data_IF_068612770271
#
_entry.id   IF_068612770271
#
_cell.length_a   1.000
_cell.length_b   1.000
_cell.length_c   1.000
_cell.angle_alpha   90.00
_cell.angle_beta   90.00
_cell.angle_gamma   90.00
#
_symmetry.space_group_name_H-M   'P 1'
#
loop_
_entity.id
_entity.type
_entity.pdbx_description
1 polymer ?
#
# COMPACT_ATOMS: atom_id res chain seq x y z
N UNK A 1 -19.15 14.46 6.12
CA UNK A 1 -19.84 13.27 4.49
C UNK A 1 -19.61 12.15 4.93
N UNK A 2 -20.63 11.73 4.88
CA UNK A 2 -20.53 10.27 5.17
C UNK A 2 -19.99 9.51 4.16
N UNK A 3 -18.78 9.17 4.39
CA UNK A 3 -17.89 7.53 3.33
C UNK A 3 -18.24 6.57 3.85
N UNK A 4 -18.74 5.36 3.51
CA UNK A 4 -18.58 3.97 3.70
C UNK A 4 -17.44 3.57 3.37
N UNK A 5 -17.31 2.02 3.62
CA UNK A 5 -16.33 1.68 3.20
C UNK A 5 -16.48 -0.13 3.10
N UNK A 6 -16.12 -0.77 2.31
CA UNK A 6 -16.03 -2.22 1.84
C UNK A 6 -14.73 -2.80 1.82
N UNK A 7 -14.49 -3.95 2.01
CA UNK A 7 -13.17 -4.68 1.93
C UNK A 7 -14.06 -5.97 1.68
N UNK A 8 -12.99 -6.30 0.27
CA UNK A 8 -13.30 -7.65 -0.46
C UNK A 8 -12.02 -8.14 -1.03
N UNK A 9 -11.94 -9.36 -1.78
CA UNK A 9 -11.09 -9.92 -2.42
C UNK A 9 -10.88 -9.23 -4.09
N UNK A 10 -11.88 -8.85 -4.49
CA UNK A 10 -11.96 -8.31 -5.71
C UNK A 10 -12.80 -7.03 -5.82
N UNK A 11 -12.66 -6.29 -6.98
CA UNK A 11 -13.58 -5.14 -7.26
C UNK A 11 -14.10 -5.43 -8.80
N UNK A 12 -15.82 -5.11 -8.82
CA UNK A 12 -16.43 -4.97 -10.11
C UNK A 12 -15.17 -3.85 -11.07
N UNK A 13 -15.50 -4.73 -12.43
CA UNK A 13 -14.53 -4.18 -13.36
C UNK A 13 -15.33 -2.93 -13.32
N UNK A 14 -16.53 -2.16 -14.03
CA UNK A 14 -16.48 -0.70 -13.17
C UNK A 14 -16.06 -0.15 -12.39
N UNK A 15 -15.90 -0.04 -11.16
CA UNK A 15 -15.30 0.26 -10.21
C UNK A 15 -14.04 0.52 -10.20
N UNK A 16 -13.20 -0.84 -11.00
CA UNK A 16 -12.00 -0.24 -11.19
C UNK A 16 -11.46 0.60 -11.89
N UNK A 17 -12.21 0.75 -12.87
CA UNK A 17 -12.28 1.61 -14.40
C UNK A 17 -12.27 3.01 -13.95
N UNK A 18 -12.90 3.22 -13.01
CA UNK A 18 -13.67 4.46 -12.07
C UNK A 18 -12.29 4.89 -11.29
N UNK A 19 -11.90 3.54 -10.30
CA UNK A 19 -11.05 4.36 -9.92
C UNK A 19 -9.49 4.13 -10.23
N UNK A 20 -9.15 3.59 -11.05
CA UNK A 20 -8.17 3.19 -11.91
C UNK A 20 -7.20 3.75 -13.06
N UNK A 21 -8.72 3.91 -13.81
CA UNK A 21 -8.57 3.99 -14.88
C UNK A 21 -9.02 5.76 -15.99
N UNK A 22 -8.17 6.62 -15.12
CA UNK A 22 -8.52 8.36 -14.87
C UNK A 22 -7.42 9.21 -15.54
N UNK A 23 -6.33 8.79 -16.03
CA UNK A 23 -4.60 8.93 -16.31
C UNK A 23 -3.80 8.04 -16.43
N UNK A 24 -2.84 8.45 -17.16
CA UNK A 24 -1.44 7.62 -17.32
C UNK A 24 -0.22 7.98 -16.20
N UNK A 25 0.36 6.40 -15.52
CA UNK A 25 0.64 6.65 -14.72
C UNK A 25 0.65 7.19 -13.55
N UNK A 26 -0.42 7.10 -12.95
CA UNK A 26 -1.57 7.74 -11.77
C UNK A 26 -0.62 7.68 -10.83
N UNK A 27 0.38 6.70 -10.86
CA UNK A 27 0.87 6.26 -8.90
C UNK A 27 2.19 6.63 -9.31
N UNK A 28 2.80 7.49 -10.44
CA UNK A 28 3.48 7.83 -10.30
C UNK A 28 5.39 7.14 -10.69
N UNK A 29 5.17 5.68 -10.90
CA UNK A 29 6.07 4.65 -11.01
C UNK A 29 6.46 4.28 -12.35
N UNK A 30 6.20 4.66 -13.16
CA UNK A 30 6.25 3.94 -14.57
C UNK A 30 7.71 3.88 -15.16
N UNK A 31 8.15 5.01 -14.98
CA UNK A 31 10.01 5.38 -15.09
C UNK A 31 11.17 4.24 -14.54
N UNK A 32 10.10 3.17 -13.33
CA UNK A 32 11.03 2.03 -12.44
C UNK A 32 11.30 0.75 -13.15
N UNK A 33 9.85 0.75 -14.01
CA UNK A 33 9.78 -0.84 -14.99
C UNK A 33 9.92 -1.96 -14.04
N UNK A 34 8.78 -1.33 -13.00
CA UNK A 34 8.71 -2.88 -11.86
C UNK A 34 7.48 -3.42 -12.58
N UNK A 35 7.61 -4.95 -12.62
CA UNK A 35 6.43 -5.62 -12.20
C UNK A 35 6.42 -5.38 -10.92
N UNK A 36 4.58 -5.59 -10.29
CA UNK A 36 4.19 -5.21 -9.46
C UNK A 36 3.03 -6.70 -9.04
N UNK A 37 3.13 -6.83 -7.90
CA UNK A 37 1.86 -7.78 -7.56
C UNK A 37 1.16 -7.19 -7.17
N UNK A 38 -0.88 -8.24 -7.91
CA UNK A 38 -1.89 -7.42 -7.67
C UNK A 38 -2.07 -7.64 -5.90
N UNK A 39 -3.41 -6.70 -5.37
CA UNK A 39 -3.52 -6.80 -3.62
C UNK A 39 -4.52 -8.00 -3.33
N UNK A 40 -4.66 -8.26 -2.51
CA UNK A 40 -5.09 -10.01 -1.88
C UNK A 40 -6.26 -9.02 -1.50
N UNK A 41 -6.88 -8.39 -0.96
CA UNK A 41 -7.85 -7.13 -0.78
C UNK A 41 -7.90 -6.01 -1.07
N UNK A 42 -8.98 -5.50 -1.55
CA UNK A 42 -9.54 -4.13 -1.51
C UNK A 42 -10.18 -3.45 -0.51
N UNK A 43 -9.23 -2.03 -0.06
CA UNK A 43 -10.97 -1.52 0.81
C UNK A 43 -11.36 -0.32 -0.18
N UNK A 44 -12.07 -0.34 -0.20
CA UNK A 44 -13.12 0.78 -1.15
C UNK A 44 -13.30 1.60 -0.45
N UNK A 45 -13.67 2.71 -1.01
CA UNK A 45 -14.64 4.22 0.04
C UNK A 45 -15.63 4.59 -1.03
N UNK A 46 -16.53 4.39 -0.21
CA UNK A 46 -17.62 4.98 -1.34
C UNK A 46 -18.62 6.36 -0.74
N UNK A 47 -19.17 6.82 -1.36
CA UNK A 47 -20.13 8.45 -1.26
C UNK A 47 -21.03 8.46 -2.38
N UNK A 48 -22.38 8.46 -1.85
CA UNK A 48 -23.27 7.75 -1.96
C UNK A 48 -23.39 7.07 -3.48
N UNK A 49 -22.45 5.75 -2.80
CA UNK A 49 -22.86 4.46 -3.47
C UNK A 49 -21.52 4.73 -4.91
N UNK A 50 -20.91 5.60 -4.92
CA UNK A 50 -19.90 6.04 -5.73
C UNK A 50 -18.69 5.27 -5.23
N UNK A 51 -18.02 4.43 -5.63
CA UNK A 51 -16.84 4.77 -5.42
C UNK A 51 -15.65 5.71 -5.57
N UNK A 52 -15.11 5.95 -4.46
CA UNK A 52 -14.38 7.46 -4.43
C UNK A 52 -12.73 7.30 -4.25
N UNK A 53 -12.45 6.40 -3.42
CA UNK A 53 -10.83 6.54 -3.41
C UNK A 53 -10.69 4.07 -2.93
N UNK A 54 -9.56 4.24 -2.89
CA UNK A 54 -9.20 2.82 -2.53
C UNK A 54 -8.07 2.38 -2.07
N UNK A 55 -7.53 0.98 -1.23
CA UNK A 55 -6.33 0.80 -0.44
C UNK A 55 -6.54 -0.31 -0.93
N UNK A 56 -5.31 -0.86 -1.68
CA UNK A 56 -5.05 -2.38 -1.79
C UNK A 56 -4.27 -2.89 -0.79
N UNK A 57 -4.63 -4.27 -0.16
CA UNK A 57 -3.47 -4.71 0.55
C UNK A 57 -2.98 -6.02 0.57
N UNK A 58 -1.62 -6.52 0.55
CA UNK A 58 -1.32 -7.67 0.66
C UNK A 58 -0.66 -8.36 1.64
N UNK A 59 -1.08 -9.30 1.77
CA UNK A 59 -0.57 -10.07 3.44
C UNK A 59 0.76 -10.97 2.96
N UNK A 60 1.54 -11.13 3.14
CA UNK A 60 2.64 -11.46 3.42
C UNK A 60 3.85 -11.41 4.44
N UNK A 61 4.83 -12.35 4.35
CA UNK A 61 5.91 -12.87 5.24
C UNK A 61 7.14 -12.07 4.54
N UNK A 62 7.95 -11.66 5.48
CA UNK A 62 8.92 -10.70 5.06
C UNK A 62 10.51 -11.18 5.88
N UNK A 63 11.29 -10.94 5.19
CA UNK A 63 12.82 -11.74 6.05
C UNK A 63 13.65 -10.40 6.19
N UNK A 64 13.64 -10.58 7.33
CA UNK A 64 14.53 -9.11 7.95
C UNK A 64 15.85 -9.57 8.64
N UNK A 65 17.25 -9.29 8.25
CA UNK A 65 18.11 -10.26 8.28
C UNK A 65 17.67 -11.73 8.78
N UNK A 66 17.87 -12.10 9.95
CA UNK A 66 17.62 -13.39 10.15
C UNK A 66 15.90 -13.90 10.75
N UNK A 67 15.06 -12.92 10.85
CA UNK A 67 13.38 -12.84 11.69
C UNK A 67 12.69 -12.84 10.05
N UNK A 68 11.38 -13.25 10.16
CA UNK A 68 10.71 -13.44 9.56
C UNK A 68 9.22 -12.52 10.43
N UNK A 69 8.96 -11.38 9.24
CA UNK A 69 7.60 -10.96 9.44
C UNK A 69 6.35 -10.64 8.89
N UNK A 70 5.27 -10.59 10.05
CA UNK A 70 3.98 -10.52 8.67
C UNK A 70 3.53 -8.95 8.54
N UNK A 71 3.13 -8.73 7.35
CA UNK A 71 2.69 -7.04 6.70
C UNK A 71 1.76 -7.12 6.35
N UNK A 72 1.01 -6.27 6.14
CA UNK A 72 0.00 -5.64 5.48
C UNK A 72 0.81 -4.92 4.38
N UNK A 73 0.88 -5.19 3.04
CA UNK A 73 1.78 -4.47 2.16
C UNK A 73 0.48 -3.29 1.49
N UNK A 74 0.57 -2.17 1.35
CA UNK A 74 -0.46 -1.31 0.71
C UNK A 74 0.22 -0.73 -0.57
N UNK A 75 -0.85 -1.11 -1.11
CA UNK A 75 -0.33 -0.26 -2.51
C UNK A 75 -1.73 -0.07 -3.56
N UNK A 76 -1.51 0.39 -4.61
CA UNK A 76 -2.50 1.14 -5.49
C UNK A 76 -3.47 2.11 -4.47
N UNK A 77 -3.01 2.95 -3.98
CA UNK A 77 -3.51 4.01 -2.75
C UNK A 77 -4.45 5.15 -3.83
N UNK A 78 -5.15 5.36 -4.17
CA UNK A 78 -5.33 6.75 -4.82
C UNK A 78 -7.18 6.52 -4.39
N UNK A 79 -7.47 8.25 -5.28
CA UNK A 79 -8.77 8.72 -5.20
C UNK A 79 -9.08 9.72 -6.36
N UNK A 80 -10.62 9.42 -6.80
CA UNK A 80 -10.97 9.49 -8.06
C UNK A 80 -10.26 11.29 -8.14
N UNK A 81 -10.30 12.46 -9.68
CA UNK A 81 -9.87 13.90 -9.25
C UNK A 81 -10.55 14.25 -8.48
N UNK A 82 -12.13 14.04 -8.70
CA UNK A 82 -12.96 15.36 -8.46
C UNK A 82 -13.24 15.27 -6.59
N UNK A 83 -12.27 13.91 -6.51
CA UNK A 83 -12.61 13.80 -4.95
C UNK A 83 -11.49 14.08 -4.37
N UNK A 84 -10.20 14.08 -5.06
CA UNK A 84 -8.87 14.67 -4.02
C UNK A 84 -8.54 16.03 -3.04
N UNK A 85 -7.69 16.04 -2.50
CA UNK A 85 -8.05 16.83 -1.51
C UNK A 85 -8.74 16.96 -0.29
N UNK A 86 -9.31 15.99 -0.27
CA UNK A 86 -10.55 16.20 0.65
C UNK A 86 -10.44 15.37 1.95
N UNK A 87 -9.02 14.45 2.20
CA UNK A 87 -8.37 14.05 2.99
C UNK A 87 -9.37 12.41 2.84
N UNK A 88 -9.78 12.16 1.66
CA UNK A 88 -10.81 10.58 1.68
C UNK A 88 -9.61 9.56 1.82
N UNK A 89 -8.65 9.69 1.45
CA UNK A 89 -7.61 8.55 1.02
C UNK A 89 -6.77 8.44 2.20
N UNK A 90 -6.34 9.26 3.21
CA UNK A 90 -6.25 9.57 5.05
C UNK A 90 -7.01 8.50 5.53
N UNK A 91 -8.35 8.74 5.36
CA UNK A 91 -9.82 8.25 6.38
C UNK A 91 -9.25 6.72 5.78
N UNK A 92 -9.68 6.66 4.32
CA UNK A 92 -9.21 5.42 3.49
C UNK A 92 -8.04 4.34 4.32
N UNK A 93 -7.01 5.13 4.21
CA UNK A 93 -5.70 4.20 5.26
C UNK A 93 -6.35 4.10 6.28
N UNK A 94 -6.36 4.85 7.12
CA UNK A 94 -6.51 4.57 8.51
C UNK A 94 -7.62 3.58 8.68
N UNK A 95 -8.73 3.34 8.35
CA UNK A 95 -9.67 2.45 8.07
C UNK A 95 -8.97 0.67 7.64
N UNK A 96 -8.10 0.90 6.59
CA UNK A 96 -7.08 0.01 6.29
C UNK A 96 -6.29 -0.85 7.15
N UNK A 97 -5.61 0.56 7.77
CA UNK A 97 -4.75 0.25 9.39
C UNK A 97 -5.38 -0.48 9.97
N UNK A 98 -6.91 -0.24 10.73
CA UNK A 98 -7.23 -1.31 11.92
C UNK A 98 -7.76 -2.64 11.29
N UNK A 99 -8.28 -2.77 10.08
CA UNK A 99 -8.56 -3.94 9.36
C UNK A 99 -6.95 -4.88 8.88
N UNK A 100 -6.26 -4.25 8.77
CA UNK A 100 -5.00 -4.72 8.95
C UNK A 100 -4.52 -5.45 10.52
N UNK A 101 -4.50 -4.54 11.16
CA UNK A 101 -4.42 -4.81 12.79
C UNK A 101 -5.66 -5.92 13.27
N UNK A 102 -6.73 -5.93 12.96
CA UNK A 102 -7.82 -6.68 13.99
C UNK A 102 -8.02 -8.21 12.97
N UNK A 103 -8.41 -7.50 11.51
CA UNK A 103 -8.69 -8.61 11.35
C UNK A 103 -7.71 -9.86 10.22
N UNK A 104 -6.78 -9.21 9.58
CA UNK A 104 -5.65 -9.86 8.78
C UNK A 104 -4.39 -10.17 10.19
N UNK A 105 -4.76 -9.68 11.61
CA UNK A 105 -3.43 -9.72 12.00
C UNK A 105 -2.16 -9.51 12.04
N UNK A 106 -1.61 -8.29 11.20
CA UNK A 106 -0.39 -8.47 10.90
C UNK A 106 0.17 -7.42 11.80
N UNK A 107 1.65 -7.79 11.65
CA UNK A 107 2.64 -7.28 12.92
C UNK A 107 3.17 -5.75 12.18
N UNK A 108 2.93 -5.48 11.27
CA UNK A 108 3.59 -4.15 10.25
C UNK A 108 2.37 -4.11 9.27
N UNK A 109 2.57 -2.44 9.34
CA UNK A 109 2.40 -2.11 7.49
C UNK A 109 3.51 -1.50 6.74
N UNK A 110 3.61 -2.36 5.64
CA UNK A 110 4.34 -2.15 4.61
C UNK A 110 3.93 -1.33 3.57
N UNK A 111 5.23 -0.21 2.88
CA UNK A 111 4.82 0.44 1.66
C UNK A 111 6.31 0.77 0.63
N UNK A 112 6.08 0.83 -0.41
CA UNK A 112 6.51 1.58 -1.31
C UNK A 112 5.69 2.93 -2.20
N UNK A 113 6.11 3.83 -2.00
CA UNK A 113 6.52 5.43 -2.67
C UNK A 113 7.50 6.02 -3.26
N UNK A 114 6.79 7.51 -4.00
CA UNK A 114 7.90 7.68 -4.67
C UNK A 114 8.67 8.94 -3.67
N UNK A 115 9.36 9.63 -3.69
CA UNK A 115 9.85 10.43 -2.27
C UNK A 115 9.07 11.73 -2.29
N UNK A 116 8.45 12.85 -2.78
CA UNK A 116 7.60 12.81 -2.68
C UNK A 116 5.85 13.09 -2.05
N UNK A 117 5.83 12.08 -1.58
CA UNK A 117 4.91 10.99 -0.91
C UNK A 117 5.32 10.66 0.18
N UNK A 118 6.68 10.75 1.06
CA UNK A 118 7.58 10.43 2.61
C UNK A 118 6.42 11.39 3.40
N UNK A 119 6.36 12.89 3.12
CA UNK A 119 5.53 13.57 3.74
C UNK A 119 4.29 12.79 4.06
N UNK A 120 3.73 12.69 3.28
CA UNK A 120 1.88 12.52 3.36
C UNK A 120 2.01 11.56 4.00
N UNK A 121 2.82 10.42 4.38
CA UNK A 121 2.88 8.91 4.80
C UNK A 121 2.80 9.16 6.42
N UNK A 122 4.58 9.97 6.22
CA UNK A 122 4.46 10.46 7.70
C UNK A 122 3.08 10.90 8.76
N UNK A 123 2.76 12.01 8.02
CA UNK A 123 1.75 12.56 8.54
C UNK A 123 0.33 11.91 9.13
N UNK A 124 0.62 10.63 8.98
CA UNK A 124 -0.15 9.53 9.05
C UNK A 124 0.75 8.26 10.12
N UNK A 125 1.52 8.22 10.27
CA UNK A 125 2.47 7.38 11.05
C UNK A 125 3.19 6.62 10.42
N UNK A 126 3.55 6.46 9.28
CA UNK A 126 4.28 6.02 8.87
C UNK A 126 5.79 6.18 8.93
N UNK A 127 6.97 5.35 8.90
CA UNK A 127 8.08 5.50 8.99
C UNK A 127 9.07 5.18 8.15
N UNK A 128 9.73 5.96 7.18
CA UNK A 128 11.34 5.47 6.29
C UNK A 128 11.92 4.86 6.91
N UNK A 129 12.36 3.58 6.26
CA UNK A 129 13.49 2.44 6.98
C UNK A 129 14.80 2.70 5.68
N UNK A 130 15.80 3.66 6.52
CA UNK A 130 17.46 2.99 5.83
C UNK A 130 17.43 1.78 5.39
N UNK A 131 16.92 0.87 5.37
CA UNK A 131 17.09 -0.77 5.13
C UNK A 131 16.70 -0.66 3.82
N UNK A 132 17.77 -1.75 3.29
CA UNK A 132 17.66 -2.09 1.54
C UNK A 132 16.82 -3.08 1.99
N UNK A 133 16.11 -2.92 0.69
CA UNK A 133 14.86 -3.89 -0.06
C UNK A 133 15.22 -4.65 -0.86
N UNK A 134 15.10 -5.66 -1.03
CA UNK A 134 15.55 -6.85 -2.09
C UNK A 134 14.17 -7.03 -2.80
N UNK A 135 13.66 -7.26 -3.71
CA UNK A 135 12.43 -7.33 -4.38
C UNK A 135 12.21 -8.38 -5.97
N UNK A 136 11.93 -9.08 -5.89
CA UNK A 136 11.94 -10.29 -6.82
C UNK A 136 11.48 -9.24 -8.28
N UNK A 137 11.90 -9.88 -9.39
CA UNK A 137 11.27 -9.48 -10.78
C UNK A 137 11.52 -10.50 -11.82
N UNK A 138 11.17 -10.25 -12.86
CA UNK A 138 11.23 -11.29 -13.90
C UNK A 138 12.85 -11.65 -14.34
N UNK A 139 13.39 -10.59 -14.51
CA UNK A 139 14.58 -10.58 -14.57
C UNK A 139 16.15 -11.20 -13.99
N UNK A 140 15.08 -11.29 -12.53
CA UNK A 140 16.19 -11.27 -10.81
C UNK A 140 16.16 -10.44 -10.17
N UNK A 141 16.06 -10.53 -8.58
CA UNK A 141 15.78 -9.90 -7.73
C UNK A 141 16.82 -8.32 -7.75
N UNK A 142 16.22 -7.70 -7.59
CA UNK A 142 16.87 -6.15 -7.32
C UNK A 142 16.52 -5.60 -5.97
N UNK A 143 17.39 -4.50 -5.77
CA UNK A 143 17.20 -3.55 -5.16
C UNK A 143 15.90 -2.37 -4.86
N UNK A 144 14.77 -2.33 -4.14
CA UNK A 144 13.76 -1.43 -4.59
C UNK A 144 14.16 -0.48 -4.89
N UNK A 145 13.47 0.59 -5.94
CA UNK A 145 14.20 2.07 -6.39
C UNK A 145 13.63 3.22 -5.58
N UNK A 146 12.60 2.93 -4.74
CA UNK A 146 11.44 3.62 -4.31
C UNK A 146 12.00 3.55 -2.76
N UNK A 147 10.89 4.66 -1.80
CA UNK A 147 11.16 4.95 -0.82
C UNK A 147 10.58 3.75 0.17
N UNK A 148 11.38 2.93 0.95
CA UNK A 148 10.46 1.82 2.09
C UNK A 148 9.34 2.63 2.92
N UNK A 149 8.58 2.28 3.56
CA UNK A 149 8.21 2.51 4.65
C UNK A 149 7.33 1.91 5.34
N UNK A 150 7.05 2.07 6.61
CA UNK A 150 6.71 1.05 7.53
C UNK A 150 5.86 1.45 8.68
N UNK A 151 4.85 0.88 9.16
CA UNK A 151 4.02 0.94 9.89
C UNK A 151 3.79 -0.10 11.26
N UNK A 152 4.20 0.67 12.24
CA UNK A 152 4.59 0.13 13.66
C UNK A 152 3.26 -0.04 14.42
N UNK A 153 2.41 -1.21 14.05
CA UNK A 153 1.15 -1.57 15.01
C UNK A 153 1.50 -1.72 16.56
N UNK A 154 2.49 -2.39 17.22
CA UNK A 154 2.90 -2.71 18.13
C UNK A 154 4.22 -2.37 18.56
N UNK A 155 5.30 -3.40 17.89
CA UNK A 155 6.63 -3.54 18.14
C UNK A 155 7.32 -2.99 16.63
N UNK A 156 8.94 -2.73 17.64
CA UNK A 156 9.38 -1.46 16.41
C UNK A 156 9.77 -2.66 15.26
N UNK A 157 10.56 -1.63 13.98
CA UNK A 157 10.47 -2.35 13.07
C UNK A 157 12.09 -2.99 13.17
N UNK A 158 12.31 -4.32 13.07
CA UNK A 158 13.80 -4.83 13.05
C UNK A 158 14.79 -4.04 12.07
N UNK A 159 16.02 -3.85 12.51
CA UNK A 159 17.04 -3.84 11.64
C UNK A 159 17.35 -5.31 10.87
N UNK A 160 17.75 -4.38 9.34
CA UNK A 160 18.65 -5.39 8.62
C UNK A 160 18.26 -5.63 6.73
N UNK A 161 19.14 -6.10 6.54
CA UNK A 161 18.59 -6.50 5.18
C UNK A 161 16.79 -6.74 4.69
N UNK A 162 15.60 -6.41 4.07
CA UNK A 162 14.93 -6.61 4.00
C UNK A 162 14.57 -7.87 2.96
N UNK A 163 14.04 -8.63 2.45
CA UNK A 163 14.32 -9.31 1.22
C UNK A 163 12.38 -9.84 1.48
N UNK A 164 11.80 -8.94 0.33
CA UNK A 164 10.51 -9.10 -0.23
C UNK A 164 10.14 -10.55 -0.40
N UNK A 165 10.81 -11.32 -0.75
CA UNK A 165 10.71 -13.03 -1.50
C UNK A 165 9.62 -12.57 -2.26
N UNK A 166 8.65 -11.87 -2.99
CA UNK A 166 7.97 -11.65 -4.20
C UNK A 166 8.43 -10.19 -4.39
N UNK A 167 7.38 -10.03 -5.93
CA UNK A 167 6.86 -9.01 -6.20
C UNK A 167 6.67 -7.64 -5.59
N UNK A 168 7.09 -6.75 -5.57
CA UNK A 168 6.37 -5.26 -4.99
C UNK A 168 5.14 -5.44 -5.05
N UNK A 169 4.56 -4.59 -4.39
CA UNK A 169 2.59 -4.06 -4.42
C UNK A 169 2.63 -2.84 -4.69
#
# INVERSE_FOLDING_TARGET
>A
MNITFKVSRTIPTREQKKLFEWGTDIFGGSKYNLKWRPADYHVVGYLKEKPVTHVGIVKHSVRIGSVHKTVGGIGGVVTVPQKQKQGLAKICLLHTHSYMRHELAVEYGFLFCIERLVSYYSDIGWRIIDDRVLVNQPCGDLFAPLCSMVFEFSEPWPKGLVKLDSLPW
#
